data_IF_953835952748
#
_entry.id   IF_953835952748
#
_cell.length_a   1.000
_cell.length_b   1.000
_cell.length_c   1.000
_cell.angle_alpha   90.00
_cell.angle_beta   90.00
_cell.angle_gamma   90.00
#
_symmetry.space_group_name_H-M   'P 1'
#
loop_
_entity.id
_entity.type
_entity.pdbx_description
1 polymer ?
#
# COMPACT_ATOMS: atom_id res chain seq x y z
N UNK A 1 3.11 14.48 0.09
CA UNK A 1 3.91 13.56 0.22
C UNK A 1 3.58 12.15 0.54
N UNK A 2 4.05 11.00 0.13
CA UNK A 2 3.60 9.63 0.92
C UNK A 2 4.32 9.87 1.56
N UNK A 3 4.11 9.21 2.93
CA UNK A 3 4.54 9.44 3.89
C UNK A 3 6.28 8.58 4.24
N UNK A 4 7.00 9.03 5.03
CA UNK A 4 8.30 8.00 4.67
C UNK A 4 7.79 6.39 5.37
N UNK A 5 8.63 5.30 5.09
CA UNK A 5 8.46 4.04 5.11
C UNK A 5 7.96 3.74 6.79
N UNK A 6 8.38 4.63 7.47
CA UNK A 6 8.10 4.46 9.18
C UNK A 6 7.06 5.04 9.34
N UNK A 7 6.53 6.07 9.02
CA UNK A 7 5.00 6.15 9.27
C UNK A 7 4.04 5.36 8.32
N UNK A 8 4.78 4.84 7.51
CA UNK A 8 3.42 4.31 6.62
C UNK A 8 3.46 2.45 7.46
N UNK A 9 4.85 2.04 7.70
CA UNK A 9 4.69 1.26 8.85
C UNK A 9 3.73 1.41 10.48
N UNK A 10 3.72 2.44 10.69
CA UNK A 10 3.36 3.02 11.65
C UNK A 10 1.83 3.28 11.75
N UNK A 11 1.83 3.66 10.15
CA UNK A 11 -0.13 3.61 9.94
C UNK A 11 -0.63 1.67 10.14
N UNK A 12 0.45 0.72 9.67
CA UNK A 12 -0.50 -0.32 9.06
C UNK A 12 -0.08 -1.05 10.32
N UNK A 13 0.38 -0.41 11.20
CA UNK A 13 0.37 -1.49 12.94
C UNK A 13 -0.91 -1.11 13.57
N UNK A 14 -1.22 0.60 13.43
CA UNK A 14 -2.43 0.72 13.67
C UNK A 14 -3.79 0.21 13.32
N UNK A 15 -3.45 -0.01 11.75
CA UNK A 15 -4.89 -0.84 11.00
C UNK A 15 -4.95 -2.24 11.63
N UNK A 16 -3.81 -2.79 11.86
CA UNK A 16 -3.46 -4.12 12.25
C UNK A 16 -4.13 -4.01 13.75
N UNK A 17 -3.76 -3.19 14.69
CA UNK A 17 -4.43 -3.29 15.79
C UNK A 17 -5.74 -2.81 16.04
N UNK A 18 -6.77 -2.29 15.16
CA UNK A 18 -7.92 -1.80 14.84
C UNK A 18 -8.57 -2.85 14.37
N UNK A 19 -7.93 -3.60 13.14
CA UNK A 19 -8.57 -4.73 12.94
C UNK A 19 -8.86 -5.95 13.85
N UNK A 20 -7.62 -6.16 14.44
CA UNK A 20 -7.95 -7.32 15.76
C UNK A 20 -8.86 -7.10 16.92
N UNK A 21 -8.61 -5.42 16.83
CA UNK A 21 -10.01 -5.77 18.14
C UNK A 21 -10.95 -5.69 17.49
N UNK A 22 -11.77 -5.50 16.24
CA UNK A 22 -12.65 -6.12 15.58
C UNK A 22 -12.90 -7.21 15.28
N UNK A 23 -11.88 -8.42 15.74
CA UNK A 23 -12.15 -9.56 14.85
C UNK A 23 -11.71 -9.69 13.73
N UNK A 24 -11.39 -8.41 12.75
CA UNK A 24 -10.94 -8.91 11.61
C UNK A 24 -9.85 -9.30 11.37
N UNK A 25 -9.84 -10.72 10.28
CA UNK A 25 -8.86 -11.12 10.13
C UNK A 25 -7.65 -10.50 8.86
N UNK A 26 -6.73 -10.01 9.60
CA UNK A 26 -5.70 -9.59 8.41
C UNK A 26 -4.40 -10.92 8.46
N UNK A 27 -4.26 -10.65 6.97
CA UNK A 27 -3.41 -11.81 6.37
C UNK A 27 -2.60 -11.60 5.59
N UNK A 28 -0.90 -12.18 5.49
CA UNK A 28 -0.11 -11.64 4.40
C UNK A 28 -0.64 -11.78 2.94
N UNK A 29 -1.13 -12.64 2.95
CA UNK A 29 -0.99 -13.56 1.66
C UNK A 29 -2.43 -12.31 1.14
N UNK A 30 -3.40 -11.90 1.45
CA UNK A 30 -4.73 -11.24 1.25
C UNK A 30 -4.71 -9.64 0.86
N UNK A 31 -3.24 -9.67 1.52
CA UNK A 31 -2.83 -7.94 1.84
C UNK A 31 -1.77 -7.63 0.58
N UNK A 32 -2.03 -6.35 0.19
CA UNK A 32 -0.94 -5.95 -0.86
C UNK A 32 -0.31 -4.41 -0.73
N UNK A 33 0.94 -4.26 -1.03
CA UNK A 33 0.72 -2.65 -0.77
C UNK A 33 1.26 -2.07 -2.69
N UNK A 34 0.24 -1.11 -2.89
CA UNK A 34 0.31 -0.15 -3.94
C UNK A 34 1.48 1.03 -4.03
N UNK A 35 2.71 1.48 -4.46
CA UNK A 35 3.16 2.57 -4.60
C UNK A 35 3.12 3.24 -5.56
N UNK A 36 2.66 4.64 -5.18
CA UNK A 36 1.94 5.73 -5.79
C UNK A 36 3.08 7.03 -6.12
N UNK A 37 4.38 6.36 -6.52
CA UNK A 37 5.60 7.38 -6.77
C UNK A 37 6.08 7.36 -8.22
N UNK A 38 6.26 8.61 -8.12
CA UNK A 38 7.06 8.83 -9.51
C UNK A 38 8.67 8.72 -9.92
N UNK A 39 9.27 8.16 -8.56
CA UNK A 39 10.41 7.86 -8.50
C UNK A 39 10.29 6.03 -8.01
N UNK A 40 11.49 5.26 -8.48
CA UNK A 40 12.03 4.09 -8.00
C UNK A 40 11.77 3.89 -6.18
N UNK A 41 11.04 3.87 -5.44
CA UNK A 41 10.60 3.52 -3.71
C UNK A 41 10.52 2.17 -3.90
N UNK A 42 11.36 1.45 -3.19
CA UNK A 42 10.28 0.22 -2.25
C UNK A 42 10.33 0.62 -0.85
N UNK A 43 9.15 -0.14 -0.67
CA UNK A 43 8.24 0.50 1.09
C UNK A 43 8.71 -0.87 1.42
N UNK A 44 9.31 -1.19 2.83
CA UNK A 44 10.09 -2.33 3.50
C UNK A 44 8.57 -2.49 4.80
N UNK A 45 7.33 -2.11 4.33
CA UNK A 45 6.19 -2.43 5.18
C UNK A 45 5.74 -4.37 5.13
N UNK A 46 5.67 -4.37 6.54
CA UNK A 46 5.19 -5.83 7.08
C UNK A 46 4.15 -6.01 7.86
N UNK A 47 3.69 -7.06 7.47
CA UNK A 47 2.71 -7.47 8.85
C UNK A 47 2.62 -8.94 9.01
N UNK A 48 2.70 -8.61 11.04
CA UNK A 48 3.29 -10.09 11.80
C UNK A 48 4.64 -10.53 11.13
N UNK A 49 5.92 -9.30 11.16
CA UNK A 49 6.85 -9.78 10.57
C UNK A 49 7.36 -10.08 9.17
N UNK A 50 6.11 -10.20 8.47
CA UNK A 50 6.68 -10.69 6.93
C UNK A 50 6.44 -9.89 6.52
N UNK A 51 7.30 -9.26 5.24
CA UNK A 51 6.83 -7.94 4.44
C UNK A 51 5.72 -8.90 3.52
N UNK A 52 5.31 -7.34 2.87
CA UNK A 52 4.27 -7.59 1.73
C UNK A 52 4.77 -7.28 0.72
N UNK A 53 3.87 -7.82 -0.50
CA UNK A 53 3.96 -7.70 -1.59
C UNK A 53 3.79 -6.53 -2.47
N UNK A 54 4.87 -5.88 -3.45
CA UNK A 54 4.36 -5.16 -4.23
C UNK A 54 3.84 -4.90 -5.34
N UNK A 55 2.60 -4.82 -5.35
CA UNK A 55 1.84 -4.87 -6.86
C UNK A 55 2.12 -4.39 -7.52
N UNK A 56 2.84 -5.11 -8.57
CA UNK A 56 3.17 -4.52 -10.10
C UNK A 56 2.08 -4.12 -10.88
N UNK A 57 0.86 -4.95 -11.10
CA UNK A 57 -0.04 -4.45 -11.93
C UNK A 57 -1.49 -4.76 -11.20
N UNK A 58 -2.46 -4.01 -11.44
CA UNK A 58 -3.33 -4.35 -10.94
C UNK A 58 -5.01 -4.88 -12.27
N UNK A 59 -5.46 -6.01 -12.47
CA UNK A 59 -6.78 -5.53 -13.37
C UNK A 59 -7.83 -5.01 -12.99
N UNK A 60 -7.68 -3.74 -13.29
CA UNK A 60 -8.96 -2.75 -13.56
C UNK A 60 -10.54 -3.56 -14.04
N UNK A 61 -10.91 -3.55 -12.95
CA UNK A 61 -12.26 -3.72 -13.17
C UNK A 61 -13.51 -2.40 -13.44
N UNK A 62 -12.50 -2.09 -14.25
CA UNK A 62 -13.90 -0.66 -15.40
C UNK A 62 -14.28 0.46 -14.29
N UNK A 63 -13.15 1.13 -13.41
CA UNK A 63 -13.27 2.79 -13.37
C UNK A 63 -12.26 3.27 -13.78
N UNK A 64 -12.30 4.32 -15.42
CA UNK A 64 -11.61 4.72 -16.19
C UNK A 64 -10.86 5.39 -15.04
N UNK A 65 -9.58 5.54 -14.59
CA UNK A 65 -8.67 6.62 -14.48
C UNK A 65 -7.54 6.83 -15.43
N UNK A 66 -8.39 8.16 -16.34
CA UNK A 66 -7.71 8.35 -16.91
C UNK A 66 -6.28 9.05 -16.76
N UNK A 67 -5.18 8.89 -17.38
CA UNK A 67 -3.58 9.39 -17.09
C UNK A 67 -3.77 10.81 -17.01
N UNK A 68 -3.67 11.91 -16.67
CA UNK A 68 -3.72 13.12 -16.68
C UNK A 68 -2.01 13.37 -16.91
N UNK A 69 -1.76 13.36 -18.50
CA UNK A 69 -0.40 13.90 -19.03
C UNK A 69 -0.32 15.02 -18.46
N UNK A 70 0.51 15.56 -17.72
CA UNK A 70 0.81 17.31 -17.60
C UNK A 70 2.30 17.37 -18.64
N UNK A 71 1.71 17.70 -19.20
CA UNK A 71 2.63 18.73 -19.86
C UNK A 71 3.77 19.17 -19.62
N UNK A 72 4.62 19.34 -19.59
CA UNK A 72 6.09 20.30 -19.26
C UNK A 72 6.14 21.34 -19.98
N UNK A 73 5.82 22.59 -19.82
CA UNK A 73 6.48 23.61 -20.22
C UNK A 73 7.57 24.56 -19.81
#
# INVERSE_FOLDING_TARGET
MSGTSSELQDLDNKLYDRAVARRIESSTEKSKILLNSTTNISADITINGEKLEEVTSFKYLSAALSKISLRSE
#
